data_IF_969321898499
#
_entry.id   IF_969321898499
#
_cell.length_a   1.000
_cell.length_b   1.000
_cell.length_c   1.000
_cell.angle_alpha   90.00
_cell.angle_beta   90.00
_cell.angle_gamma   90.00
#
_symmetry.space_group_name_H-M   'P 1'
#
loop_
_entity.id
_entity.type
_entity.pdbx_description
1 polymer ?
#
# COMPACT_ATOMS: atom_id res chain seq x y z
N UNK A 1 -2.99 8.60 -40.64
CA UNK A 1 -2.30 9.30 -39.73
C UNK A 1 -3.45 9.64 -38.70
N UNK A 2 -2.72 8.08 -37.66
CA UNK A 2 -3.42 8.31 -36.29
C UNK A 2 -2.49 9.39 -35.56
N UNK A 3 -3.17 10.40 -35.21
CA UNK A 3 -2.56 11.40 -34.54
C UNK A 3 -2.14 11.07 -33.02
N UNK A 4 -1.06 11.50 -32.95
CA UNK A 4 0.29 11.47 -32.11
C UNK A 4 -0.77 12.11 -30.80
N UNK A 5 -1.16 13.41 -30.99
CA UNK A 5 -1.97 14.13 -30.03
C UNK A 5 -2.84 13.08 -29.73
N UNK A 6 -3.38 12.35 -30.33
CA UNK A 6 -5.03 11.64 -29.47
C UNK A 6 -4.11 10.48 -28.92
N UNK A 7 -3.04 10.18 -28.75
CA UNK A 7 -2.19 8.70 -27.90
C UNK A 7 -1.61 9.76 -26.54
N UNK A 8 -1.54 11.10 -26.72
CA UNK A 8 -0.82 11.82 -25.50
C UNK A 8 -2.30 12.41 -24.64
N UNK A 9 -3.32 12.57 -25.36
CA UNK A 9 -4.34 13.12 -25.09
C UNK A 9 -4.93 11.97 -23.48
N UNK A 10 -4.79 10.71 -24.60
CA UNK A 10 -5.03 9.24 -23.45
C UNK A 10 -4.46 9.01 -22.46
N UNK A 11 -2.97 9.26 -22.69
CA UNK A 11 -2.27 9.18 -21.45
C UNK A 11 -2.17 10.33 -20.27
N UNK A 12 -2.30 11.08 -20.49
CA UNK A 12 -3.05 11.92 -19.99
C UNK A 12 -4.02 12.26 -19.00
N UNK A 13 -5.16 11.72 -19.48
CA UNK A 13 -6.43 11.82 -18.26
C UNK A 13 -6.10 9.80 -17.93
N UNK A 14 -5.25 9.57 -17.90
CA UNK A 14 -5.27 7.80 -17.89
C UNK A 14 -4.18 8.16 -15.82
N UNK A 15 -3.23 9.22 -16.27
CA UNK A 15 -2.07 9.35 -15.35
C UNK A 15 -3.04 10.51 -15.04
N UNK A 16 -3.89 11.51 -14.88
CA UNK A 16 -4.66 12.06 -14.71
C UNK A 16 -5.85 11.55 -13.32
N UNK A 17 -5.96 10.57 -13.38
CA UNK A 17 -7.46 9.68 -12.43
C UNK A 17 -6.41 9.03 -11.95
N UNK A 18 -5.47 8.36 -12.51
CA UNK A 18 -4.32 7.04 -11.54
C UNK A 18 -4.12 7.99 -10.66
N UNK A 19 -2.88 9.27 -10.70
CA UNK A 19 -2.77 10.65 -9.59
C UNK A 19 -3.44 10.99 -8.69
N UNK A 20 -4.66 11.52 -9.72
CA UNK A 20 -5.63 11.87 -8.14
C UNK A 20 -6.45 10.71 -7.41
N UNK A 21 -7.05 10.05 -7.61
CA UNK A 21 -7.09 8.56 -6.68
C UNK A 21 -6.08 8.50 -5.82
N UNK A 22 -4.54 7.77 -6.03
CA UNK A 22 -3.64 7.93 -5.70
C UNK A 22 -3.29 8.93 -4.46
N UNK A 23 -3.34 10.16 -4.77
CA UNK A 23 -3.84 11.46 -3.97
C UNK A 23 -4.24 11.53 -2.51
N UNK A 24 -5.77 11.12 -3.34
CA UNK A 24 -6.61 10.92 -2.38
C UNK A 24 -6.68 9.65 -1.13
N UNK A 25 -6.16 8.09 -1.58
CA UNK A 25 -5.80 7.21 -0.95
C UNK A 25 -4.71 7.13 -0.01
N UNK A 26 -3.60 8.17 -0.65
CA UNK A 26 -2.96 8.24 0.46
C UNK A 26 -3.02 9.29 1.36
N UNK A 27 -3.90 10.45 1.26
CA UNK A 27 -4.44 11.43 2.15
C UNK A 27 -5.37 10.73 3.32
N UNK A 28 -5.70 9.67 3.22
CA UNK A 28 -6.83 9.18 4.14
C UNK A 28 -6.48 7.60 4.52
N UNK A 29 -5.98 6.44 3.56
CA UNK A 29 -5.19 5.21 3.94
C UNK A 29 -4.23 5.38 4.21
N UNK A 30 -3.44 6.04 4.48
CA UNK A 30 -1.84 5.80 4.66
C UNK A 30 -2.06 6.06 6.40
N UNK A 31 -2.56 6.99 6.76
CA UNK A 31 -2.63 7.32 8.11
C UNK A 31 -3.88 6.36 8.69
N UNK A 32 -4.90 6.08 8.28
CA UNK A 32 -5.28 4.75 8.70
C UNK A 32 -4.73 3.71 9.44
N UNK A 33 -3.60 3.39 8.10
CA UNK A 33 -3.05 1.91 8.38
C UNK A 33 -1.96 2.56 9.29
N UNK A 34 -0.95 3.62 9.56
CA UNK A 34 -0.03 4.00 10.64
C UNK A 34 -1.06 3.65 11.89
N UNK A 35 -2.50 4.26 12.03
CA UNK A 35 -2.49 4.28 12.83
C UNK A 35 -2.87 3.01 13.40
N UNK A 36 -3.13 1.93 12.30
CA UNK A 36 -3.35 0.51 12.53
C UNK A 36 -1.64 -0.73 13.49
N UNK A 37 -0.85 0.34 12.49
CA UNK A 37 0.44 -0.07 13.09
C UNK A 37 0.31 0.41 14.72
N UNK A 38 0.26 1.08 14.65
CA UNK A 38 0.32 1.82 16.19
C UNK A 38 -0.64 1.38 17.38
N UNK A 39 -1.44 1.03 16.59
CA UNK A 39 -2.71 -0.02 17.69
C UNK A 39 -2.39 -1.18 17.73
N UNK A 40 -1.47 -2.08 16.78
CA UNK A 40 -0.66 -3.31 17.00
C UNK A 40 0.12 -3.15 17.49
N UNK A 41 1.09 -2.01 17.38
CA UNK A 41 2.08 -2.31 18.43
C UNK A 41 1.83 -2.45 20.10
N UNK A 42 0.79 -1.27 20.58
CA UNK A 42 0.31 -1.17 21.68
C UNK A 42 -0.75 -2.80 22.02
N UNK A 43 -0.97 -3.00 21.20
CA UNK A 43 -1.60 -4.53 21.70
C UNK A 43 -0.34 -5.62 21.57
N UNK A 44 0.27 -5.31 20.98
CA UNK A 44 1.55 -6.20 20.89
C UNK A 44 2.11 -6.53 22.77
N UNK A 45 2.01 -5.09 23.41
CA UNK A 45 2.93 -4.96 24.54
C UNK A 45 1.77 -4.98 25.33
N UNK A 46 0.50 -5.20 25.21
CA UNK A 46 -0.50 -5.66 26.36
C UNK A 46 0.10 -6.92 26.11
N UNK A 47 0.10 -7.94 25.73
CA UNK A 47 0.24 -9.28 25.68
C UNK A 47 1.50 -9.70 26.20
N UNK A 48 2.45 -9.37 25.81
CA UNK A 48 3.88 -9.40 25.88
C UNK A 48 4.81 -9.09 26.40
N UNK A 49 4.50 -7.38 27.13
CA UNK A 49 4.62 -6.56 27.94
C UNK A 49 6.05 -5.90 27.36
N UNK A 50 5.88 -5.86 26.67
CA UNK A 50 7.34 -5.36 25.11
C UNK A 50 7.08 -5.09 24.21
N UNK A 51 7.52 -4.34 23.39
CA UNK A 51 7.01 -3.76 21.97
C UNK A 51 7.22 -4.97 21.03
N UNK A 52 6.14 -4.81 19.91
CA UNK A 52 6.93 -5.80 18.86
C UNK A 52 7.60 -5.69 17.92
N UNK A 53 7.79 -3.99 17.54
CA UNK A 53 9.26 -3.75 16.68
C UNK A 53 9.51 -2.08 17.70
N UNK A 54 10.29 -1.64 17.12
CA UNK A 54 11.07 0.07 17.32
C UNK A 54 11.57 0.15 16.28
N UNK A 55 11.73 1.48 16.30
CA UNK A 55 11.58 2.73 15.15
C UNK A 55 13.24 3.63 16.37
N UNK A 56 14.35 2.99 16.05
CA UNK A 56 15.64 3.55 16.33
C UNK A 56 15.68 5.25 16.64
N UNK A 57 15.89 5.72 14.92
CA UNK A 57 15.43 6.99 15.17
C UNK A 57 14.16 8.33 15.47
N UNK A 58 12.92 7.24 16.09
CA UNK A 58 12.37 8.08 16.56
C UNK A 58 12.26 8.49 18.07
N UNK A 59 12.52 9.59 18.47
CA UNK A 59 12.15 9.82 19.91
C UNK A 59 11.19 9.04 20.96
N UNK A 60 10.45 8.31 19.86
CA UNK A 60 9.36 7.92 20.96
C UNK A 60 9.71 5.81 20.97
N UNK A 61 10.84 5.83 20.10
CA UNK A 61 11.16 4.53 19.93
C UNK A 61 10.44 3.29 19.35
N UNK A 62 8.72 3.18 19.86
CA UNK A 62 8.03 2.27 20.01
C UNK A 62 6.89 2.79 18.91
N UNK A 63 6.68 4.12 18.02
CA UNK A 63 6.01 4.86 17.04
C UNK A 63 7.03 5.66 16.25
N UNK A 64 6.46 6.08 15.03
CA UNK A 64 6.96 6.88 14.34
C UNK A 64 6.72 7.51 13.45
N UNK A 65 6.68 8.97 13.20
CA UNK A 65 5.83 9.45 12.02
C UNK A 65 6.64 9.85 10.66
N UNK A 66 8.05 9.00 11.14
CA UNK A 66 8.50 8.82 9.56
C UNK A 66 8.23 7.74 8.84
N UNK A 67 7.14 6.62 9.55
CA UNK A 67 6.95 5.44 9.51
C UNK A 67 5.44 5.76 8.39
N UNK A 68 4.85 6.73 8.72
CA UNK A 68 3.86 7.31 7.26
C UNK A 68 4.65 7.30 6.01
N UNK A 69 5.87 8.01 6.17
CA UNK A 69 6.01 7.82 4.21
C UNK A 69 6.17 6.56 3.82
N UNK A 70 6.55 5.43 4.96
CA UNK A 70 6.46 3.39 4.04
C UNK A 70 5.10 3.29 4.03
N UNK A 71 3.76 3.66 4.51
CA UNK A 71 2.32 3.66 4.88
C UNK A 71 2.00 4.23 3.28
N UNK A 72 2.64 5.64 3.03
CA UNK A 72 2.07 6.29 1.76
C UNK A 72 2.72 5.24 0.22
N UNK A 73 3.65 5.37 0.24
CA UNK A 73 4.53 4.22 -0.42
C UNK A 73 3.87 2.94 -0.60
N UNK A 74 3.77 2.04 0.52
CA UNK A 74 2.58 1.12 0.51
C UNK A 74 1.20 1.04 -0.53
N UNK A 75 0.16 2.40 0.08
CA UNK A 75 -1.11 2.58 -0.81
C UNK A 75 -0.61 3.07 -2.29
N UNK A 76 0.81 3.98 -2.83
CA UNK A 76 1.29 3.79 -4.14
C UNK A 76 1.19 2.38 -4.79
N UNK A 77 2.31 1.23 -4.28
CA UNK A 77 2.03 -0.04 -4.73
C UNK A 77 1.39 -0.82 -4.64
N UNK A 78 0.13 -0.87 -3.74
CA UNK A 78 -1.22 -1.29 -3.69
C UNK A 78 -2.34 -0.61 -4.87
N UNK A 79 -2.30 0.54 -5.28
CA UNK A 79 -2.88 1.23 -5.94
C UNK A 79 -2.57 0.69 -7.83
N UNK A 80 -1.39 1.11 -7.50
CA UNK A 80 -0.50 0.30 -9.05
C UNK A 80 -0.72 -0.97 -9.17
N UNK A 81 -0.87 -1.78 -8.26
CA UNK A 81 -0.94 -3.16 -8.27
C UNK A 81 -2.68 -3.60 -8.99
N UNK A 82 -3.20 -2.57 -8.84
CA UNK A 82 -4.62 -2.38 -8.25
C UNK A 82 -4.45 -2.26 -10.30
N UNK A 83 -4.43 -0.71 -10.41
CA UNK A 83 -4.91 -0.26 -11.67
C UNK A 83 -4.33 -0.69 -12.66
N UNK A 84 -2.84 -1.38 -13.06
CA UNK A 84 -2.38 -1.57 -14.04
C UNK A 84 -2.44 -3.25 -13.96
N UNK A 85 -2.76 -4.22 -13.40
CA UNK A 85 -2.67 -5.57 -13.49
C UNK A 85 -3.93 -6.00 -12.20
N UNK A 86 -4.76 -5.89 -11.69
CA UNK A 86 -5.73 -6.53 -10.81
C UNK A 86 -7.11 -6.26 -11.53
N UNK A 87 -7.23 -4.85 -11.81
CA UNK A 87 -8.40 -4.25 -12.17
C UNK A 87 -8.86 -4.87 -14.01
N UNK A 88 -7.58 -4.49 -14.92
CA UNK A 88 -7.57 -5.11 -16.05
C UNK A 88 -7.73 -6.12 -16.57
N UNK A 89 -6.96 -7.27 -15.62
CA UNK A 89 -7.10 -8.68 -15.57
C UNK A 89 -7.74 -9.28 -15.09
N UNK A 90 -9.11 -8.47 -14.51
CA UNK A 90 -10.04 -9.02 -13.39
C UNK A 90 -9.86 -10.25 -12.36
N UNK A 91 -8.71 -10.11 -11.65
CA UNK A 91 -8.12 -11.13 -10.89
C UNK A 91 -8.99 -11.47 -9.48
N UNK A 92 -9.32 -11.98 -9.03
CA UNK A 92 -10.15 -12.81 -7.94
C UNK A 92 -9.71 -11.65 -6.33
N UNK A 93 -10.60 -11.66 -5.72
CA UNK A 93 -10.00 -10.77 -4.23
C UNK A 93 -8.92 -11.49 -3.97
N UNK A 94 -9.08 -12.68 -3.15
CA UNK A 94 -8.35 -13.43 -2.63
C UNK A 94 -6.49 -13.63 -3.34
N UNK A 95 -6.69 -14.06 -4.49
CA UNK A 95 -5.92 -13.65 -5.28
C UNK A 95 -4.73 -12.50 -4.74
N UNK A 96 -5.13 -11.44 -5.16
CA UNK A 96 -5.65 -9.68 -5.15
C UNK A 96 -4.82 -9.46 -3.60
N UNK A 97 -6.01 -10.26 -2.73
CA UNK A 97 -5.10 -10.24 -1.06
C UNK A 97 -3.75 -11.10 -0.64
N UNK A 98 -3.60 -11.88 -1.52
CA UNK A 98 -2.32 -13.32 -1.67
C UNK A 98 -1.26 -12.15 -2.06
N UNK A 99 -1.32 -11.68 -3.41
CA UNK A 99 -0.14 -10.96 -4.06
C UNK A 99 0.18 -9.51 -3.33
N UNK A 100 -0.79 -8.72 -2.77
CA UNK A 100 -0.37 -7.76 -2.15
C UNK A 100 0.34 -7.76 -1.08
N UNK A 101 -0.11 -9.02 0.10
CA UNK A 101 0.26 -9.21 1.22
C UNK A 101 1.53 -9.38 1.24
N UNK A 102 1.94 -10.21 0.05
CA UNK A 102 3.80 -10.43 -0.17
C UNK A 102 4.03 -9.48 -0.83
N UNK A 103 3.73 -8.75 -1.78
CA UNK A 103 4.65 -7.65 -2.36
C UNK A 103 4.74 -6.36 -0.96
N UNK A 104 3.69 -5.77 -0.21
CA UNK A 104 4.29 -5.37 0.40
C UNK A 104 4.99 -5.76 1.85
N UNK A 105 4.59 -6.92 2.29
CA UNK A 105 5.79 -8.05 3.05
C UNK A 105 7.09 -7.51 2.67
N UNK A 106 7.22 -7.86 1.27
CA UNK A 106 8.49 -7.58 0.51
C UNK A 106 9.44 -6.76 0.56
N UNK A 107 8.22 -5.51 0.43
CA UNK A 107 8.88 -3.92 0.18
C UNK A 107 9.09 -3.51 1.43
N UNK A 108 8.29 -4.15 2.72
CA UNK A 108 8.88 -3.93 3.78
C UNK A 108 10.15 -4.51 4.11
N UNK A 109 10.33 -5.39 4.30
CA UNK A 109 12.04 -5.91 3.97
C UNK A 109 13.05 -4.92 3.33
N UNK A 110 12.51 -5.12 2.31
CA UNK A 110 13.68 -4.17 0.99
C UNK A 110 13.90 -3.16 1.65
N UNK A 111 12.83 -2.17 2.24
CA UNK A 111 12.70 -0.50 2.61
C UNK A 111 13.70 -0.84 3.64
N UNK A 112 14.12 -1.33 4.63
CA UNK A 112 13.78 -1.39 6.20
C UNK A 112 15.51 -2.29 5.47
N UNK A 113 16.14 -2.65 4.47
CA UNK A 113 17.23 -2.81 4.22
C UNK A 113 17.96 -2.00 3.65
N UNK A 114 17.40 -1.58 2.89
CA UNK A 114 18.08 -0.13 2.49
C UNK A 114 18.08 1.21 3.02
N UNK A 115 17.39 1.44 4.11
CA UNK A 115 17.32 2.52 4.94
C UNK A 115 18.57 1.91 5.45
N UNK A 116 18.44 0.74 6.19
CA UNK A 116 19.42 0.25 7.33
C UNK A 116 21.13 0.51 6.43
N UNK A 117 21.40 -0.47 5.20
CA UNK A 117 22.63 -0.60 4.63
C UNK A 117 22.63 0.85 3.50
N UNK A 118 21.90 1.73 3.20
CA UNK A 118 22.48 2.53 2.25
C UNK A 118 22.17 3.59 2.85
N UNK A 119 21.69 3.87 4.10
CA UNK A 119 21.32 5.18 4.16
C UNK A 119 21.37 5.47 5.57
N UNK A 120 21.72 4.39 6.46
CA UNK A 120 22.61 4.24 8.18
C UNK A 120 21.46 4.50 8.47
N UNK A 121 20.20 4.84 8.38
CA UNK A 121 19.05 5.53 9.02
C UNK A 121 18.18 4.13 8.99
N UNK A 122 18.16 2.97 10.01
CA UNK A 122 17.41 2.08 10.03
C UNK A 122 15.73 2.32 10.74
N UNK A 123 15.17 2.15 9.44
CA UNK A 123 13.29 2.87 9.96
C UNK A 123 12.71 1.83 10.86
N UNK A 124 12.92 0.17 10.98
CA UNK A 124 12.19 -0.15 11.86
C UNK A 124 12.81 -1.28 12.30
N UNK A 125 13.33 -2.04 13.30
CA UNK A 125 13.71 -3.22 14.00
C UNK A 125 12.87 -4.33 14.96
N UNK A 126 12.36 -5.42 14.43
CA UNK A 126 12.06 -6.61 14.62
C UNK A 126 12.78 -7.39 15.85
N UNK A 127 12.72 -7.42 17.27
CA UNK A 127 13.30 -7.82 17.97
C UNK A 127 13.24 -9.50 17.63
N UNK A 128 14.25 -10.11 17.82
CA UNK A 128 14.25 -11.63 17.79
C UNK A 128 13.91 -12.01 16.21
N UNK A 129 13.57 -10.82 15.39
CA UNK A 129 13.62 -11.74 13.76
C UNK A 129 14.57 -12.11 13.29
N UNK A 130 14.89 -13.07 12.45
CA UNK A 130 15.55 -13.70 11.76
C UNK A 130 16.03 -12.75 10.39
N UNK A 131 14.77 -11.95 10.16
CA UNK A 131 15.25 -11.14 9.16
C UNK A 131 15.31 -9.44 9.24
N UNK A 132 15.26 -9.23 10.81
CA UNK A 132 15.62 -8.07 11.56
C UNK A 132 14.60 -6.74 11.07
N UNK A 133 14.47 -6.48 9.61
CA UNK A 133 13.72 -5.66 9.12
C UNK A 133 12.02 -5.37 9.27
N UNK A 134 11.39 -6.62 9.22
CA UNK A 134 10.57 -7.85 9.14
C UNK A 134 10.17 -8.88 9.66
N UNK A 135 9.17 -9.53 10.36
CA UNK A 135 9.28 -10.67 11.41
C UNK A 135 8.06 -11.60 10.03
N UNK A 136 8.28 -12.54 9.97
CA UNK A 136 7.25 -13.70 9.27
C UNK A 136 5.60 -13.56 9.68
N UNK A 137 5.32 -13.37 10.77
CA UNK A 137 4.25 -12.99 11.47
C UNK A 137 3.65 -11.79 11.30
N UNK A 138 4.74 -10.58 10.61
CA UNK A 138 3.98 -9.70 10.07
C UNK A 138 3.08 -10.12 8.48
N UNK A 139 3.11 -11.25 7.81
CA UNK A 139 2.16 -11.87 6.71
C UNK A 139 0.81 -11.47 7.43
N UNK A 140 0.41 -11.98 8.39
CA UNK A 140 -0.33 -11.86 9.28
C UNK A 140 -1.35 -10.20 9.56
N UNK A 141 -0.53 -9.70 9.43
CA UNK A 141 -0.90 -8.21 9.48
C UNK A 141 -0.92 -7.24 8.23
N UNK A 142 -0.31 -7.75 7.53
CA UNK A 142 -0.15 -7.02 5.66
C UNK A 142 -1.55 -7.79 5.13
N UNK A 143 -2.15 -9.41 4.99
CA UNK A 143 -3.27 -9.84 4.70
C UNK A 143 -4.25 -8.92 4.95
N UNK A 144 -4.03 -8.56 6.58
CA UNK A 144 -5.13 -7.93 6.86
C UNK A 144 -5.10 -6.56 6.47
N UNK A 145 -4.05 -6.13 6.44
CA UNK A 145 -4.11 -4.35 6.09
C UNK A 145 -4.63 -4.81 4.69
N UNK A 146 -4.32 -5.47 3.79
CA UNK A 146 -4.77 -5.52 2.57
C UNK A 146 -6.02 -5.78 2.01
N UNK A 147 -6.86 -6.51 3.14
CA UNK A 147 -8.40 -6.92 2.92
C UNK A 147 -9.08 -5.53 4.00
N UNK A 148 -8.53 -4.73 4.43
CA UNK A 148 -8.59 -3.40 5.25
C UNK A 148 -8.74 -2.56 4.03
N UNK A 149 -7.61 -2.35 3.07
CA UNK A 149 -7.31 -1.41 1.82
C UNK A 149 -8.22 -1.97 1.06
N UNK A 150 -8.64 -3.42 0.35
CA UNK A 150 -10.12 -3.71 0.01
C UNK A 150 -11.17 -2.83 0.09
N UNK A 151 -11.44 -3.00 1.54
CA UNK A 151 -12.42 -2.94 1.79
C UNK A 151 -12.96 -1.19 1.81
N UNK A 152 -11.85 -0.69 2.38
CA UNK A 152 -11.71 1.17 2.14
C UNK A 152 -11.75 1.48 1.28
N UNK A 153 -11.19 1.17 -0.24
CA UNK A 153 -11.15 1.66 -1.59
C UNK A 153 -11.45 1.05 -2.61
N UNK A 154 -12.28 -0.18 -2.46
CA UNK A 154 -12.81 -0.93 -3.22
C UNK A 154 -14.44 -1.58 -2.76
N UNK A 155 -14.89 -1.83 -1.98
CA UNK A 155 -15.72 -2.18 -1.10
C UNK A 155 -16.75 -0.71 -0.16
N UNK A 156 -15.76 -0.48 0.50
CA UNK A 156 -16.70 1.71 1.34
C UNK A 156 -16.83 2.50 0.10
N UNK A 157 -15.67 2.54 -0.29
CA UNK A 157 -16.02 3.55 -2.24
C UNK A 157 -16.59 2.12 -3.13
N UNK A 158 -17.50 2.13 -2.94
CA UNK A 158 -18.18 0.80 -4.33
C UNK A 158 -17.92 2.12 -5.62
N UNK A 159 -16.88 1.40 -6.44
CA UNK A 159 -15.80 1.61 -7.51
C UNK A 159 -15.88 0.52 -8.30
N UNK A 160 -17.70 -0.23 -8.27
CA UNK A 160 -17.93 -1.21 -9.61
C UNK A 160 -18.41 0.01 -10.85
N UNK A 161 -17.81 -0.56 -11.64
CA UNK A 161 -16.97 -0.46 -13.36
C UNK A 161 -17.36 0.60 -13.98
N UNK A 162 -18.23 1.73 -13.22
CA UNK A 162 -18.41 3.10 -14.10
C UNK A 162 -17.62 4.10 -13.35
N UNK A 163 -17.17 3.65 -12.65
CA UNK A 163 -16.34 5.02 -12.12
C UNK A 163 -14.98 5.46 -12.15
N UNK A 164 -14.32 4.55 -12.90
CA UNK A 164 -12.70 4.97 -13.65
C UNK A 164 -12.38 4.50 -14.82
N UNK A 165 -13.30 4.46 -15.63
CA UNK A 165 -13.00 4.74 -17.11
C UNK A 165 -13.76 6.39 -17.63
N UNK A 166 -13.46 7.16 -18.52
CA UNK A 166 -14.06 7.58 -19.15
C UNK A 166 -14.83 6.75 -19.84
N UNK A 167 -16.47 7.44 -19.81
CA UNK A 167 -17.15 6.08 -20.73
C UNK A 167 -16.78 6.06 -22.34
N UNK A 168 -16.54 4.52 -22.70
CA UNK A 168 -16.16 4.24 -24.06
C UNK A 168 -16.30 5.31 -25.07
N UNK A 169 -15.39 6.03 -26.01
CA UNK A 169 -16.08 6.91 -27.33
C UNK A 169 -16.18 5.86 -28.43
N UNK A 170 -16.26 4.61 -28.30
CA UNK A 170 -16.41 3.30 -28.84
C UNK A 170 -17.20 2.56 -29.32
N UNK A 171 -18.40 3.17 -28.82
CA UNK A 171 -19.89 2.61 -29.17
C UNK A 171 -19.88 3.01 -30.29
N UNK A 172 -19.27 2.58 -31.30
CA UNK A 172 -19.76 2.13 -32.79
C UNK A 172 -21.11 1.29 -32.96
N UNK A 173 -21.65 1.83 -33.22
CA UNK A 173 -23.12 1.25 -33.48
C UNK A 173 -22.63 -0.61 -34.64
N UNK A 174 -23.23 -1.40 -33.96
CA UNK A 174 -23.22 -2.90 -35.00
C UNK A 174 -24.60 -2.94 -34.24
#
# INVERSE_FOLDING_TARGET
MMSLARSTTSLWKTLSCFLRVLMTQVLYVAPLFWFMELSQNVAWRWMNKDWGWYYPESPYHWFSFGSMMLWAGCVGLLWTLHYFWFYPRRVKVWTRVVVGAMVCWMGEWFGGYMAANVFNHPLQVWPGSPLVYVHYAAIFFWVSNVIVYHLVTVNVVDLTPTYDAPPDTGAQVA
#
